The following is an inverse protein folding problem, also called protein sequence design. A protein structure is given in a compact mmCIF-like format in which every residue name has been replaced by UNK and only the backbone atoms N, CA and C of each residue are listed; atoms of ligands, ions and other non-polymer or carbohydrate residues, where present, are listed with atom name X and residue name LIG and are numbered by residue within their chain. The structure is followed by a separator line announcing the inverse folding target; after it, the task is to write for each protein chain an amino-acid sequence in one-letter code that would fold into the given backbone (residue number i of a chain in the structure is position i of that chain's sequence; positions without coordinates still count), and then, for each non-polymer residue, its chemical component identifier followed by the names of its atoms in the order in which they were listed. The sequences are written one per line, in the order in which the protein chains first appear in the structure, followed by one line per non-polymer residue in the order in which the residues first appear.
data_IF_687783137125
#
_entry.id   IF_687783137125
#
_cell.length_a   1.000
_cell.length_b   1.000
_cell.length_c   1.000
_cell.angle_alpha   90.00
_cell.angle_beta   90.00
_cell.angle_gamma   90.00
#
_symmetry.space_group_name_H-M   'P 1'
#
loop_
_entity.id
_entity.type
_entity.pdbx_description
1 polymer ?
#
# COMPACT_ATOMS: atom_id res chain seq x y z
N UNK A 1 -65.82 1.95 61.67
CA UNK A 1 -64.83 2.84 61.74
C UNK A 1 -63.76 2.22 60.76
N UNK A 2 -63.48 2.44 59.82
CA UNK A 2 -64.06 3.36 58.12
C UNK A 2 -62.21 3.88 58.65
N UNK A 3 -61.47 4.28 57.07
CA UNK A 3 -61.51 4.00 56.20
C UNK A 3 -60.38 3.81 55.40
N UNK A 4 -60.96 3.33 54.09
CA UNK A 4 -59.84 3.52 53.37
C UNK A 4 -60.16 4.59 52.41
N UNK A 5 -59.14 5.27 51.87
CA UNK A 5 -59.15 6.11 50.54
C UNK A 5 -57.61 6.03 50.46
N UNK A 6 -57.52 5.60 48.41
CA UNK A 6 -57.29 6.66 47.63
C UNK A 6 -56.41 7.37 47.48
N UNK A 7 -55.34 7.16 46.88
CA UNK A 7 -54.45 8.26 46.02
C UNK A 7 -54.53 7.51 44.05
N UNK A 8 -54.82 8.43 43.94
CA UNK A 8 -55.85 9.09 42.98
C UNK A 8 -54.88 8.97 41.74
N UNK A 9 -54.61 9.09 40.88
CA UNK A 9 -53.59 9.56 39.09
C UNK A 9 -54.02 10.19 39.02
N UNK A 10 -52.97 11.20 38.68
CA UNK A 10 -53.09 12.02 37.56
C UNK A 10 -51.72 12.06 36.93
N UNK A 11 -51.94 11.87 35.35
CA UNK A 11 -50.86 11.99 34.62
C UNK A 11 -50.44 13.54 34.20
N UNK A 12 -48.76 13.37 34.32
CA UNK A 12 -48.69 14.64 34.18
C UNK A 12 -46.84 13.75 32.75
N UNK A 13 -47.47 13.51 31.82
CA UNK A 13 -46.26 13.30 30.99
C UNK A 13 -45.99 14.56 30.30
N UNK A 14 -45.00 15.36 29.90
CA UNK A 14 -44.08 15.75 29.39
C UNK A 14 -43.22 16.47 29.65
N UNK A 15 -42.19 16.55 29.03
CA UNK A 15 -40.56 17.07 29.33
C UNK A 15 -39.72 16.74 29.56
N UNK A 16 -39.03 15.70 29.69
CA UNK A 16 -37.70 15.60 28.93
C UNK A 16 -37.46 14.36 28.05
N UNK A 17 -36.95 14.78 26.66
CA UNK A 17 -36.50 13.82 26.04
C UNK A 17 -36.81 14.33 24.24
N UNK A 18 -35.71 15.61 23.76
CA UNK A 18 -35.47 16.25 22.49
C UNK A 18 -34.29 16.07 22.33
N UNK A 19 -33.62 15.00 22.78
CA UNK A 19 -32.35 15.24 21.80
C UNK A 19 -32.22 13.43 21.59
N UNK A 20 -31.54 12.87 20.39
CA UNK A 20 -30.95 11.51 20.14
C UNK A 20 -31.57 10.61 19.79
N UNK A 21 -32.77 10.62 18.46
CA UNK A 21 -32.91 9.54 17.68
C UNK A 21 -34.24 10.08 16.87
N UNK A 22 -33.43 10.14 15.74
CA UNK A 22 -33.47 10.01 14.06
C UNK A 22 -32.21 9.71 13.19
N UNK A 23 -31.80 8.88 13.36
CA UNK A 23 -30.23 8.60 12.25
C UNK A 23 -31.21 7.16 11.44
N UNK A 24 -31.36 7.11 10.31
CA UNK A 24 -32.18 5.92 9.70
C UNK A 24 -33.10 5.57 9.78
N UNK A 25 -34.46 5.69 8.74
CA UNK A 25 -34.61 5.86 7.48
C UNK A 25 -36.25 5.80 7.31
N UNK A 26 -36.99 6.15 6.14
CA UNK A 26 -36.13 5.91 5.05
C UNK A 26 -36.72 6.43 3.43
N UNK A 27 -36.14 6.75 2.35
CA UNK A 27 -35.95 6.99 0.93
C UNK A 27 -37.76 7.53 0.31
N UNK A 28 -36.95 8.79 -0.08
CA UNK A 28 -37.54 9.27 -1.65
C UNK A 28 -37.36 10.42 -2.16
N UNK A 29 -36.90 10.68 -2.95
CA UNK A 29 -36.89 12.10 -3.77
C UNK A 29 -35.36 11.84 -4.56
N UNK A 30 -35.76 11.31 -5.83
CA UNK A 30 -34.76 11.60 -7.02
C UNK A 30 -34.21 12.90 -7.08
N UNK A 31 -33.34 13.31 -6.57
CA UNK A 31 -32.37 14.66 -7.43
C UNK A 31 -31.41 13.92 -7.86
N UNK A 32 -30.82 14.13 -9.13
CA UNK A 32 -29.70 13.89 -10.36
C UNK A 32 -28.44 14.57 -10.15
N UNK A 33 -28.34 14.88 -9.45
CA UNK A 33 -26.44 15.17 -8.94
C UNK A 33 -25.42 14.13 -10.03
N UNK A 34 -25.60 14.34 -11.11
CA UNK A 34 -24.40 14.04 -11.86
C UNK A 34 -23.20 14.79 -11.57
N UNK A 35 -22.88 14.47 -10.43
CA UNK A 35 -21.59 15.60 -9.84
C UNK A 35 -20.69 14.10 -10.81
N UNK A 36 -20.29 14.22 -11.91
CA UNK A 36 -19.48 13.77 -12.35
C UNK A 36 -18.36 13.89 -11.96
N UNK A 37 -17.67 13.08 -11.32
CA UNK A 37 -16.32 13.02 -10.37
C UNK A 37 -15.36 12.78 -11.93
N UNK A 38 -15.00 13.68 -12.38
CA UNK A 38 -14.01 13.60 -13.23
C UNK A 38 -12.96 12.10 -13.03
N UNK A 39 -13.13 11.13 -13.62
CA UNK A 39 -12.33 10.61 -13.41
C UNK A 39 -11.57 10.57 -14.89
N UNK A 40 -10.66 12.23 -14.31
CA UNK A 40 -9.28 11.97 -14.64
C UNK A 40 -8.28 10.64 -14.72
N UNK A 41 -8.33 9.64 -15.85
CA UNK A 41 -6.51 9.27 -15.74
C UNK A 41 -5.66 10.05 -15.28
N UNK A 42 -5.23 10.17 -14.07
CA UNK A 42 -3.95 11.25 -13.58
C UNK A 42 -3.06 10.75 -14.57
N UNK A 43 -2.90 11.90 -15.51
CA UNK A 43 -2.06 12.20 -16.09
C UNK A 43 -0.95 13.20 -15.24
N UNK A 44 -0.27 12.61 -14.94
CA UNK A 44 0.75 12.90 -13.90
C UNK A 44 1.55 13.87 -15.24
N UNK A 45 1.16 15.06 -15.45
CA UNK A 45 2.04 16.18 -16.39
C UNK A 45 3.51 15.94 -16.04
N UNK A 46 3.41 15.86 -14.83
CA UNK A 46 5.30 16.17 -14.27
C UNK A 46 4.89 15.62 -12.57
N UNK A 47 5.98 15.62 -11.89
CA UNK A 47 6.66 14.56 -10.89
C UNK A 47 6.30 16.35 -9.86
N UNK A 48 6.34 16.23 -8.63
CA UNK A 48 6.85 17.37 -7.71
C UNK A 48 8.47 17.32 -7.62
N UNK A 49 9.63 18.43 -7.46
CA UNK A 49 10.78 18.39 -7.39
C UNK A 49 11.45 17.57 -6.84
N UNK A 50 12.38 17.14 -7.07
CA UNK A 50 13.33 16.13 -6.49
C UNK A 50 13.34 16.54 -5.07
N UNK A 51 13.20 15.34 -3.67
CA UNK A 51 13.47 15.61 -2.69
C UNK A 51 14.84 16.17 -2.51
N UNK A 52 15.22 16.96 -1.53
CA UNK A 52 17.19 17.05 -1.08
C UNK A 52 16.89 16.41 -0.23
N UNK A 53 16.04 15.38 0.31
CA UNK A 53 16.14 14.26 1.54
C UNK A 53 15.32 13.08 1.66
N UNK A 54 15.47 12.24 2.13
CA UNK A 54 15.34 10.80 1.75
C UNK A 54 15.64 9.87 0.87
N UNK A 55 15.07 9.05 0.38
CA UNK A 55 15.46 7.82 -0.47
C UNK A 55 15.09 7.85 -2.38
N UNK A 56 14.34 9.06 -2.73
CA UNK A 56 13.89 8.90 -3.57
C UNK A 56 15.08 9.97 -4.78
N UNK A 57 15.22 9.32 -5.97
CA UNK A 57 16.49 10.04 -6.75
C UNK A 57 15.70 10.46 -8.13
N UNK A 58 16.24 11.75 -9.07
CA UNK A 58 15.60 11.77 -10.55
C UNK A 58 16.81 11.53 -10.62
N UNK A 59 16.52 11.14 -12.14
CA UNK A 59 17.99 11.06 -13.42
C UNK A 59 17.49 11.09 -14.67
N UNK A 60 17.61 11.81 -15.61
CA UNK A 60 17.09 12.37 -16.74
C UNK A 60 18.16 10.70 -17.35
N UNK A 61 18.99 10.82 -17.22
CA UNK A 61 19.60 9.46 -17.99
C UNK A 61 20.72 9.51 -16.94
N UNK A 62 21.46 8.17 -17.51
CA UNK A 62 22.48 7.58 -16.62
C UNK A 62 23.52 6.91 -17.89
N UNK A 63 24.03 7.28 -18.78
CA UNK A 63 24.75 7.37 -19.79
C UNK A 63 26.10 7.58 -19.42
N UNK A 64 27.18 6.28 -19.42
CA UNK A 64 28.58 5.43 -19.34
C UNK A 64 29.24 7.17 -18.66
N UNK A 65 28.49 7.26 -16.97
CA UNK A 65 29.61 8.53 -16.27
C UNK A 65 31.22 8.21 -16.27
N UNK A 66 31.93 9.00 -16.58
CA UNK A 66 33.26 8.97 -15.85
C UNK A 66 33.66 8.59 -14.66
N UNK A 67 34.84 8.14 -14.23
CA UNK A 67 34.95 7.17 -13.29
C UNK A 67 34.63 8.38 -11.77
N UNK A 68 34.99 9.55 -12.13
CA UNK A 68 34.92 10.22 -10.96
C UNK A 68 33.41 10.68 -10.48
N UNK A 69 32.95 11.03 -11.82
CA UNK A 69 31.10 10.77 -11.68
C UNK A 69 30.69 9.59 -11.45
N UNK A 70 31.10 8.58 -11.84
CA UNK A 70 30.92 7.13 -10.95
C UNK A 70 31.05 6.93 -9.88
N UNK A 71 32.42 7.38 -9.42
CA UNK A 71 32.13 7.19 -7.32
C UNK A 71 31.53 8.19 -6.51
N UNK A 72 30.47 9.39 -7.58
CA UNK A 72 29.88 10.46 -6.75
C UNK A 72 28.88 9.86 -6.58
N UNK A 73 27.93 9.37 -7.80
CA UNK A 73 26.66 9.00 -7.75
C UNK A 73 26.71 7.36 -6.97
N UNK A 74 28.01 6.72 -6.56
CA UNK A 74 27.87 5.52 -6.24
C UNK A 74 27.58 6.08 -4.56
N UNK A 75 28.48 7.25 -4.00
CA UNK A 75 28.02 7.74 -2.92
C UNK A 75 26.69 8.26 -2.39
N UNK A 76 26.02 9.04 -3.38
CA UNK A 76 24.76 9.67 -3.56
C UNK A 76 23.55 8.23 -3.22
N UNK A 77 24.10 7.01 -3.82
CA UNK A 77 22.98 5.98 -3.91
C UNK A 77 23.27 5.62 -2.88
N UNK A 78 24.39 5.53 -2.06
CA UNK A 78 24.61 4.78 -0.64
C UNK A 78 23.92 5.35 0.52
N UNK A 79 24.30 6.97 0.11
CA UNK A 79 23.27 7.64 1.32
C UNK A 79 21.84 7.75 1.22
N UNK A 80 20.99 7.30 -0.40
CA UNK A 80 19.98 7.48 -0.45
C UNK A 80 19.35 6.00 0.26
N UNK A 81 20.44 5.32 0.10
CA UNK A 81 19.95 3.66 0.76
C UNK A 81 19.92 3.83 2.32
N UNK A 82 20.45 4.74 2.75
CA UNK A 82 20.68 4.56 4.20
C UNK A 82 19.44 5.33 4.94
N UNK A 83 18.83 6.37 4.17
CA UNK A 83 18.14 7.40 4.15
C UNK A 83 16.77 6.58 4.34
N UNK A 84 16.72 5.66 3.26
CA UNK A 84 15.43 4.70 2.88
C UNK A 84 15.59 3.40 3.65
N UNK A 85 16.21 3.29 4.37
CA UNK A 85 16.56 1.67 5.75
C UNK A 85 16.89 0.64 4.61
N UNK A 86 17.72 0.94 3.54
CA UNK A 86 18.26 -0.32 2.60
C UNK A 86 17.59 -0.13 1.36
N UNK A 87 16.39 0.86 1.21
CA UNK A 87 15.67 0.65 -0.30
C UNK A 87 16.12 2.34 -0.43
N UNK A 88 16.23 2.87 -2.12
CA UNK A 88 16.25 3.57 -2.99
C UNK A 88 15.16 3.53 -4.24
N UNK A 89 14.45 4.74 -4.60
CA UNK A 89 13.67 4.88 -6.02
C UNK A 89 14.29 5.57 -6.87
N UNK A 90 14.53 5.35 -7.99
CA UNK A 90 15.25 5.53 -9.09
C UNK A 90 14.32 6.31 -10.06
N UNK A 91 14.03 7.46 -10.30
CA UNK A 91 13.47 7.59 -11.09
C UNK A 91 14.19 7.98 -12.83
N UNK A 92 14.13 7.08 -13.61
CA UNK A 92 14.98 7.41 -14.74
C UNK A 92 13.97 8.16 -16.45
N UNK A 93 14.40 9.41 -16.92
CA UNK A 93 13.74 9.81 -17.77
C UNK A 93 12.95 11.02 -17.21
N UNK A 94 13.32 11.45 -15.48
CA UNK A 94 12.96 12.44 -14.91
C UNK A 94 13.71 13.33 -14.52
N UNK A 95 13.37 15.18 -15.02
CA UNK A 95 14.47 15.95 -14.32
C UNK A 95 14.36 16.38 -13.06
N UNK A 96 15.61 17.09 -12.34
CA UNK A 96 15.64 17.49 -10.88
C UNK A 96 14.37 18.26 -10.51
N UNK A 97 13.50 18.84 -11.60
CA UNK A 97 11.95 19.45 -11.12
C UNK A 97 11.12 19.05 -11.05
N UNK A 98 11.16 17.73 -11.75
CA UNK A 98 9.70 16.73 -11.98
C UNK A 98 9.53 16.78 -13.20
N UNK A 99 10.11 17.00 -13.89
CA UNK A 99 9.31 17.17 -15.64
C UNK A 99 9.69 15.76 -16.23
N UNK A 100 8.86 15.14 -16.86
CA UNK A 100 8.94 13.56 -17.25
C UNK A 100 9.55 14.12 -19.04
N UNK A 101 10.93 14.60 -18.99
CA UNK A 101 11.12 14.71 -20.36
C UNK A 101 11.38 13.17 -21.08
N UNK A 102 11.79 11.89 -20.26
CA UNK A 102 12.12 10.62 -21.24
C UNK A 102 13.00 10.13 -21.40
N UNK A 103 13.30 8.95 -21.88
CA UNK A 103 14.72 8.40 -22.68
C UNK A 103 14.58 7.70 -23.83
N UNK A 104 15.25 8.03 -24.56
CA UNK A 104 15.14 6.37 -25.75
C UNK A 104 15.37 5.04 -25.05
N UNK A 105 15.17 3.71 -25.31
CA UNK A 105 15.07 2.59 -25.32
C UNK A 105 16.91 2.29 -25.20
N UNK A 106 17.39 2.79 -26.48
CA UNK A 106 18.76 2.91 -25.70
C UNK A 106 19.82 3.42 -24.74
N UNK A 107 19.18 4.69 -24.43
CA UNK A 107 19.36 5.47 -23.16
C UNK A 107 19.37 5.04 -21.74
N UNK A 108 17.88 4.35 -21.88
CA UNK A 108 17.15 3.40 -21.00
C UNK A 108 18.23 2.44 -20.94
N UNK A 109 18.79 1.24 -21.90
CA UNK A 109 19.62 0.34 -21.10
C UNK A 109 20.83 0.44 -20.74
N UNK A 110 21.56 1.82 -21.35
CA UNK A 110 22.32 2.23 -20.39
C UNK A 110 22.68 2.86 -19.42
N UNK A 111 21.25 3.46 -19.07
CA UNK A 111 21.26 4.01 -17.56
C UNK A 111 20.87 3.36 -16.88
N UNK A 112 20.42 2.43 -17.10
CA UNK A 112 20.07 0.54 -15.88
C UNK A 112 21.46 -0.22 -16.18
N UNK A 113 22.38 -0.39 -17.03
CA UNK A 113 23.52 -0.69 -16.72
C UNK A 113 24.45 -0.23 -15.77
N UNK A 114 24.31 1.39 -15.66
CA UNK A 114 24.88 2.18 -15.28
C UNK A 114 24.75 1.86 -13.70
N UNK A 115 23.21 1.97 -13.79
CA UNK A 115 22.80 2.31 -12.12
C UNK A 115 22.93 0.29 -11.34
N UNK A 116 22.93 -0.16 -12.22
CA UNK A 116 23.26 -2.24 -11.94
C UNK A 116 24.61 -1.56 -11.43
N UNK A 117 25.92 -1.34 -12.50
CA UNK A 117 27.49 -0.97 -11.79
C UNK A 117 27.27 -0.56 -10.49
N UNK A 118 26.43 0.34 -10.05
CA UNK A 118 26.60 1.11 -8.83
C UNK A 118 25.73 0.50 -7.73
N UNK A 119 24.72 -0.47 -8.03
CA UNK A 119 24.19 -1.45 -7.14
C UNK A 119 24.95 -2.29 -6.29
N UNK A 120 25.89 -3.18 -7.62
CA UNK A 120 26.86 -4.03 -7.30
C UNK A 120 28.15 -3.63 -6.24
N UNK A 121 28.51 -2.06 -6.91
CA UNK A 121 30.13 -1.58 -5.90
C UNK A 121 29.08 -1.55 -4.45
N UNK A 122 27.73 -1.53 -4.28
CA UNK A 122 27.38 -1.59 -2.94
C UNK A 122 26.75 -2.95 -2.29
N UNK A 123 26.88 -3.76 -3.14
CA UNK A 123 25.87 -5.30 -2.69
C UNK A 123 24.28 -4.97 -2.68
N UNK A 124 24.01 -4.18 -4.04
CA UNK A 124 22.41 -4.06 -3.65
C UNK A 124 22.19 -4.34 -4.91
N UNK A 125 20.71 -5.02 -5.20
CA UNK A 125 19.92 -5.21 -5.95
C UNK A 125 19.21 -4.48 -6.67
N UNK A 126 18.78 -4.16 -7.98
CA UNK A 126 17.89 -3.38 -9.16
C UNK A 126 16.90 -4.08 -9.27
N UNK A 127 15.35 -3.62 -8.95
CA UNK A 127 14.02 -3.92 -9.68
C UNK A 127 13.17 -3.08 -10.01
N UNK A 128 13.20 -3.17 -11.61
CA UNK A 128 12.29 -2.52 -12.11
C UNK A 128 10.88 -2.23 -11.67
N UNK A 129 10.18 -1.75 -11.05
CA UNK A 129 8.53 -1.51 -10.75
C UNK A 129 7.77 -1.10 -11.66
N UNK A 130 8.10 -0.20 -12.22
CA UNK A 130 6.82 0.71 -13.65
C UNK A 130 7.96 1.09 -14.37
N UNK A 131 6.91 1.12 -15.67
CA UNK A 131 7.80 1.76 -16.64
C UNK A 131 6.55 2.42 -17.61
N UNK A 132 6.83 3.21 -18.09
CA UNK A 132 6.04 4.07 -18.81
C UNK A 132 6.42 4.69 -19.81
N UNK A 133 5.82 4.22 -21.27
CA UNK A 133 6.40 4.87 -22.86
C UNK A 133 5.35 6.22 -22.82
N UNK A 134 6.01 7.32 -23.23
CA UNK A 134 5.41 8.06 -23.97
C UNK A 134 5.31 8.75 -25.22
N UNK A 135 4.42 9.07 -25.89
CA UNK A 135 3.73 9.54 -27.16
C UNK A 135 5.03 9.73 -28.34
N UNK A 136 6.34 9.72 -27.86
CA UNK A 136 7.28 10.09 -28.58
C UNK A 136 8.78 8.80 -28.63
N UNK A 137 7.94 7.66 -28.40
CA UNK A 137 8.59 6.36 -27.99
C UNK A 137 9.44 6.75 -26.75
N UNK A 138 9.33 7.53 -25.71
CA UNK A 138 10.16 8.03 -24.99
C UNK A 138 9.92 6.96 -23.20
N UNK A 139 10.70 6.62 -22.62
CA UNK A 139 10.63 5.98 -21.85
C UNK A 139 10.93 6.48 -20.55
N UNK A 140 10.18 6.27 -19.25
CA UNK A 140 10.09 6.55 -17.87
C UNK A 140 10.01 5.23 -17.31
N UNK A 141 11.08 5.30 -16.26
CA UNK A 141 10.98 3.86 -15.50
C UNK A 141 11.20 4.04 -14.00
N UNK A 142 10.64 3.66 -13.36
CA UNK A 142 10.99 3.43 -11.86
C UNK A 142 11.73 2.39 -11.36
N UNK A 143 12.51 2.48 -10.95
CA UNK A 143 13.26 1.27 -10.28
C UNK A 143 13.95 1.40 -8.88
N UNK A 144 13.21 0.60 -8.36
CA UNK A 144 13.88 -0.49 -6.74
C UNK A 144 15.61 -0.28 -6.69
N UNK A 145 16.39 -0.01 -5.95
CA UNK A 145 17.51 -0.21 -5.53
C UNK A 145 17.12 -0.44 -4.17
N UNK A 146 17.65 -2.24 -3.79
CA UNK A 146 17.30 -2.86 -2.61
C UNK A 146 18.59 -3.35 -1.57
N UNK A 147 19.23 -2.79 -0.56
CA UNK A 147 20.65 -3.16 -0.12
C UNK A 147 20.00 -3.74 0.90
N UNK A 148 19.94 -5.35 1.41
CA UNK A 148 19.46 -6.18 2.27
C UNK A 148 21.13 -5.65 3.26
N UNK A 149 20.37 -5.16 4.70
CA UNK A 149 21.85 -5.10 5.36
C UNK A 149 22.56 -6.24 5.64
N UNK A 150 23.39 -6.70 5.94
CA UNK A 150 24.63 -7.39 6.20
C UNK A 150 24.20 -8.37 7.68
N UNK A 151 23.79 -7.04 8.49
CA UNK A 151 23.12 -8.10 10.05
C UNK A 151 21.85 -8.31 10.20
N UNK A 152 21.11 -7.54 9.07
CA UNK A 152 19.47 -8.34 8.76
C UNK A 152 19.07 -9.66 8.08
N UNK A 153 19.16 -10.89 8.71
CA UNK A 153 18.49 -11.67 7.84
C UNK A 153 17.51 -11.95 7.06
N UNK A 154 16.37 -10.83 7.74
CA UNK A 154 15.00 -10.82 7.21
C UNK A 154 14.37 -9.45 7.50
N UNK A 155 13.57 -9.12 6.99
CA UNK A 155 12.70 -7.78 7.16
C UNK A 155 11.06 -8.67 7.71
N UNK A 156 10.86 -8.04 8.83
CA UNK A 156 9.65 -8.85 9.84
C UNK A 156 8.90 -7.58 9.50
N UNK A 157 7.66 -7.87 8.82
CA UNK A 157 6.39 -7.38 8.94
C UNK A 157 5.30 -8.03 9.74
N UNK A 158 4.61 -7.07 10.90
CA UNK A 158 3.57 -7.84 11.23
C UNK A 158 2.34 -7.38 10.78
N UNK A 159 1.32 -7.73 10.48
CA UNK A 159 0.18 -7.45 9.80
C UNK A 159 -0.77 -7.67 10.62
N UNK A 160 -1.86 -7.25 11.43
CA UNK A 160 -3.04 -7.35 11.90
C UNK A 160 -4.14 -7.55 11.47
N UNK A 161 -4.97 -7.97 10.83
CA UNK A 161 -6.44 -7.95 10.51
C UNK A 161 -7.53 -7.95 11.55
N UNK A 162 -7.90 -7.00 11.39
CA UNK A 162 -9.09 -6.82 12.24
C UNK A 162 -10.15 -6.29 11.45
N UNK A 163 -11.48 -5.97 12.51
CA UNK A 163 -12.91 -6.11 11.50
C UNK A 163 -14.28 -6.79 12.40
N UNK A 164 -15.57 -6.77 12.15
CA UNK A 164 -16.47 -7.65 12.89
C UNK A 164 -16.55 -8.45 12.03
N UNK A 165 -17.55 -9.13 12.67
CA UNK A 165 -17.72 -10.70 12.26
C UNK A 165 -18.46 -10.64 11.13
N UNK A 166 -17.63 -11.86 10.45
CA UNK A 166 -18.17 -12.42 8.63
C UNK A 166 -17.47 -11.27 7.68
N UNK A 167 -16.90 -10.44 8.20
CA UNK A 167 -16.07 -9.61 7.04
C UNK A 167 -14.97 -9.96 5.95
N UNK A 168 -15.11 -11.40 5.92
CA UNK A 168 -14.16 -11.97 5.52
C UNK A 168 -12.59 -11.97 5.84
N UNK A 169 -12.12 -11.88 7.00
CA UNK A 169 -11.22 -11.23 7.44
C UNK A 169 -9.97 -12.76 7.03
N UNK A 170 -10.25 -13.80 7.73
CA UNK A 170 -10.32 -15.36 7.74
C UNK A 170 -9.45 -15.61 6.61
N UNK A 171 -10.76 -15.19 5.47
CA UNK A 171 -10.83 -15.76 3.78
C UNK A 171 -9.40 -14.99 3.33
N UNK A 172 -9.40 -14.01 3.50
CA UNK A 172 -8.65 -13.09 3.16
C UNK A 172 -7.15 -13.62 3.61
N UNK A 173 -6.83 -13.48 4.84
CA UNK A 173 -5.38 -14.22 5.34
C UNK A 173 -5.11 -15.54 4.76
N UNK A 174 -6.33 -16.56 4.66
CA UNK A 174 -6.43 -17.77 4.25
C UNK A 174 -5.85 -17.83 2.53
N UNK A 175 -6.48 -17.16 1.48
CA UNK A 175 -6.25 -16.74 0.22
C UNK A 175 -4.85 -16.60 -0.06
N UNK A 176 -3.99 -15.55 0.87
CA UNK A 176 -3.07 -14.70 0.61
C UNK A 176 -1.68 -15.96 1.20
N UNK A 177 -2.31 -16.22 2.08
CA UNK A 177 -0.91 -17.26 2.67
C UNK A 177 -1.01 -18.64 2.15
N UNK A 178 -2.14 -19.20 1.57
CA UNK A 178 -2.30 -20.85 0.85
C UNK A 178 -2.19 -20.63 -0.78
N UNK A 179 -2.62 -19.37 -1.36
CA UNK A 179 -2.65 -19.39 -2.71
C UNK A 179 -3.99 -19.87 -3.04
N UNK A 180 -5.34 -20.38 -2.30
CA UNK A 180 -6.21 -21.42 -3.00
C UNK A 180 -7.58 -20.00 -2.82
N UNK A 181 -8.28 -19.77 -4.33
CA UNK A 181 -9.06 -18.92 -3.69
C UNK A 181 -10.09 -19.54 -2.90
N UNK A 182 -11.02 -18.49 -2.58
CA UNK A 182 -12.04 -18.91 -1.78
C UNK A 182 -13.57 -19.38 -2.66
N UNK A 183 -14.21 -20.25 -2.11
CA UNK A 183 -15.35 -20.56 -2.63
C UNK A 183 -16.90 -19.45 -2.81
N UNK A 184 -16.16 -18.68 -1.52
CA UNK A 184 -17.24 -17.40 -1.28
C UNK A 184 -18.20 -18.47 -0.11
N UNK A 185 -17.82 -19.76 0.40
CA UNK A 185 -18.02 -20.11 1.43
C UNK A 185 -17.15 -19.85 2.90
N UNK A 186 -16.28 -19.25 2.85
CA UNK A 186 -15.28 -19.54 3.77
C UNK A 186 -14.57 -20.74 3.45
N UNK A 187 -14.50 -21.27 2.25
CA UNK A 187 -13.18 -22.83 2.44
C UNK A 187 -11.62 -22.43 2.70
N UNK A 188 -11.61 -21.10 2.29
CA UNK A 188 -9.94 -20.36 2.51
C UNK A 188 -9.59 -20.21 4.36
N UNK A 189 -10.64 -19.90 4.43
CA UNK A 189 -10.61 -20.02 6.41
C UNK A 189 -10.27 -20.90 7.28
N UNK A 190 -10.92 -22.18 6.20
CA UNK A 190 -10.71 -23.29 6.94
C UNK A 190 -9.29 -24.09 7.24
N UNK A 191 -8.29 -23.53 6.39
CA UNK A 191 -6.75 -23.36 6.77
C UNK A 191 -6.35 -22.95 7.89
N UNK A 192 -7.13 -21.68 8.56
CA UNK A 192 -6.55 -21.17 9.71
C UNK A 192 -7.60 -21.69 10.93
N UNK A 193 -8.60 -22.69 11.01
CA UNK A 193 -9.18 -23.05 12.22
C UNK A 193 -8.17 -23.85 12.83
N UNK A 194 -7.88 -24.06 14.05
CA UNK A 194 -6.87 -24.72 15.31
C UNK A 194 -7.92 -25.35 16.03
N UNK A 195 -8.87 -25.15 15.87
CA UNK A 195 -9.61 -26.00 16.80
C UNK A 195 -10.84 -26.55 16.76
N UNK A 196 -11.78 -27.53 16.86
CA UNK A 196 -13.17 -28.20 16.44
C UNK A 196 -14.10 -27.46 16.61
N UNK A 197 -14.34 -26.60 17.59
CA UNK A 197 -15.33 -25.57 17.72
C UNK A 197 -15.35 -24.64 16.76
N UNK A 198 -14.11 -24.48 15.88
CA UNK A 198 -13.93 -23.59 14.73
C UNK A 198 -14.47 -24.30 13.68
N UNK A 199 -14.31 -25.21 13.34
CA UNK A 199 -14.57 -25.96 12.21
C UNK A 199 -15.72 -25.92 12.33
N UNK A 200 -16.54 -26.54 13.37
CA UNK A 200 -18.22 -26.64 13.28
C UNK A 200 -19.07 -25.63 13.69
N UNK A 201 -18.37 -24.45 13.86
CA UNK A 201 -19.25 -23.59 14.03
C UNK A 201 -18.76 -22.17 12.37
N UNK A 202 -17.98 -22.63 12.39
CA UNK A 202 -17.52 -21.60 11.08
C UNK A 202 -16.97 -20.25 11.50
N UNK A 203 -16.46 -20.20 12.75
CA UNK A 203 -16.17 -18.98 13.51
C UNK A 203 -14.65 -19.12 13.78
N UNK A 204 -13.82 -18.24 13.10
CA UNK A 204 -12.67 -18.28 14.20
C UNK A 204 -12.88 -17.84 15.93
N UNK A 205 -12.40 -18.09 16.62
CA UNK A 205 -12.35 -18.22 17.97
C UNK A 205 -11.09 -17.77 18.78
N UNK A 206 -10.07 -18.09 18.39
CA UNK A 206 -8.30 -18.43 18.39
C UNK A 206 -7.73 -16.70 17.18
N UNK A 207 -6.87 -16.72 18.21
CA UNK A 207 -5.09 -15.51 16.70
C UNK A 207 -4.65 -16.51 16.47
N UNK A 208 -4.83 -16.52 14.98
CA UNK A 208 -4.07 -17.03 13.87
C UNK A 208 -2.80 -16.64 13.52
N UNK A 209 -1.56 -17.16 13.54
CA UNK A 209 -0.05 -16.20 12.81
C UNK A 209 -0.11 -17.46 11.68
N UNK A 210 0.07 -16.75 10.78
CA UNK A 210 0.85 -16.70 8.92
C UNK A 210 1.89 -16.40 9.02
N UNK A 211 2.67 -16.82 8.20
CA UNK A 211 3.81 -16.57 7.51
C UNK A 211 3.89 -16.24 6.44
N UNK A 212 4.48 -15.51 5.91
CA UNK A 212 4.27 -15.57 4.36
C UNK A 212 5.86 -14.74 4.18
N UNK A 213 6.98 -15.34 3.17
CA UNK A 213 8.12 -15.17 3.00
C UNK A 213 7.91 -14.75 1.70
N UNK A 214 9.32 -13.87 1.79
CA UNK A 214 9.33 -13.45 -0.02
C UNK A 214 10.63 -13.06 -0.26
N UNK A 215 11.30 -13.41 -1.22
CA UNK A 215 12.95 -13.55 -1.47
C UNK A 215 13.35 -11.96 -1.83
N UNK A 216 14.37 -11.61 -1.94
CA UNK A 216 14.95 -10.28 -2.64
C UNK A 216 13.86 -9.92 -3.80
N UNK A 217 13.45 -10.45 -4.36
CA UNK A 217 13.10 -10.19 -6.12
C UNK A 217 11.55 -10.13 -5.07
N UNK A 218 10.78 -10.22 -4.53
CA UNK A 218 9.35 -10.20 -3.99
C UNK A 218 8.64 -11.13 -4.40
N UNK A 219 9.42 -12.72 -4.82
CA UNK A 219 8.49 -13.55 -4.73
C UNK A 219 8.49 -14.64 -3.90
#
# INVERSE_FOLDING_TARGET
MSNRDSISHKDDRNNVDKHMTSLFGPTDDDEDDNEQVPRSPFVLTGLPPEPQEGNIEYKLKLIEPDPYRLEHLITQMNWRLQEGQGEALYEIGVEDCGTLSGVTDEELEASLATLKKMADRLGASITKLYERKLENERHIVEVLVRKVPDDQHFIDLRVAVLGTVNSGKSSIVGVCTHGELDNGRGSARLNLFRHLHEIQSGRTSSITHEILGFNDLGE
#
